data_IF_903517208126
#
_entry.id   IF_903517208126
#
_cell.length_a   1.000
_cell.length_b   1.000
_cell.length_c   1.000
_cell.angle_alpha   90.00
_cell.angle_beta   90.00
_cell.angle_gamma   90.00
#
_symmetry.space_group_name_H-M   'P 1'
#
loop_
_entity.id
_entity.type
_entity.pdbx_description
1 polymer ?
#
# COMPACT_ATOMS: atom_id res chain seq x y z
N UNK A 1 -7.24 -3.49 17.27
CA UNK A 1 -9.07 -3.44 17.04
C UNK A 1 -9.04 -2.07 16.46
N UNK A 2 -8.98 -1.81 14.90
CA UNK A 2 -9.36 -0.19 13.94
C UNK A 2 -11.25 -0.51 14.61
N UNK A 3 -11.53 0.73 15.08
CA UNK A 3 -13.05 0.98 14.80
C UNK A 3 -13.39 1.53 13.54
N UNK A 4 -14.56 0.59 12.95
CA UNK A 4 -15.17 0.81 11.76
C UNK A 4 -16.19 1.59 12.03
N UNK A 5 -16.45 2.92 11.86
CA UNK A 5 -17.19 3.94 11.75
C UNK A 5 -17.92 3.72 10.47
N UNK A 6 -19.21 2.83 10.49
CA UNK A 6 -19.92 2.87 8.98
C UNK A 6 -20.64 5.01 8.60
N UNK A 7 -20.41 5.06 7.81
CA UNK A 7 -21.06 6.39 7.50
C UNK A 7 -22.11 5.89 6.37
N UNK A 8 -23.23 6.29 5.76
CA UNK A 8 -24.31 6.37 4.75
C UNK A 8 -23.42 7.37 3.90
N UNK A 9 -23.47 7.04 2.12
CA UNK A 9 -23.22 7.67 1.44
C UNK A 9 -23.98 8.26 0.33
N UNK A 10 -25.31 9.28 -0.05
CA UNK A 10 -25.75 9.45 -1.00
C UNK A 10 -25.16 9.69 -1.95
N UNK A 11 -25.59 8.93 -3.26
CA UNK A 11 -25.39 8.47 -4.56
C UNK A 11 -25.72 10.29 -5.36
N UNK A 12 -24.79 10.74 -5.79
CA UNK A 12 -24.90 11.36 -7.46
C UNK A 12 -24.23 11.23 -8.20
N UNK A 13 -24.87 11.25 -9.39
CA UNK A 13 -24.39 10.50 -10.78
C UNK A 13 -23.63 11.89 -11.54
N UNK A 14 -22.60 11.95 -12.30
CA UNK A 14 -21.82 12.07 -13.56
C UNK A 14 -20.42 11.87 -13.85
N UNK A 15 -20.48 11.87 -15.67
CA UNK A 15 -20.07 10.37 -16.37
C UNK A 15 -18.19 9.80 -16.30
N UNK A 16 -18.43 8.94 -16.92
CA UNK A 16 -17.30 8.26 -16.85
C UNK A 16 -15.85 9.22 -16.68
N UNK A 17 -15.02 8.62 -15.45
CA UNK A 17 -13.82 8.70 -15.49
C UNK A 17 -12.76 7.54 -15.27
N UNK A 18 -12.05 7.34 -15.04
CA UNK A 18 -11.41 5.91 -14.80
C UNK A 18 -10.94 5.69 -13.60
N UNK A 19 -10.65 6.64 -13.09
CA UNK A 19 -10.66 6.66 -11.29
C UNK A 19 -12.09 7.49 -11.18
N UNK A 20 -12.73 6.47 -10.17
CA UNK A 20 -13.90 7.27 -9.47
C UNK A 20 -13.49 8.34 -8.62
N UNK A 21 -13.09 9.59 -8.65
CA UNK A 21 -12.77 10.58 -7.69
C UNK A 21 -13.63 10.44 -6.72
N UNK A 22 -13.39 9.88 -5.45
CA UNK A 22 -14.27 10.36 -4.07
C UNK A 22 -12.90 11.46 -3.75
N UNK A 23 -13.52 12.53 -3.89
CA UNK A 23 -12.68 14.00 -2.84
C UNK A 23 -13.84 13.93 -2.06
N UNK A 24 -13.68 13.36 -0.69
CA UNK A 24 -14.05 13.81 0.58
C UNK A 24 -13.74 15.18 1.07
N UNK A 25 -14.15 15.86 1.24
CA UNK A 25 -13.95 17.54 1.88
C UNK A 25 -13.64 17.02 3.17
N UNK A 26 -12.46 17.74 4.27
CA UNK A 26 -12.49 17.17 5.66
C UNK A 26 -11.56 18.59 5.51
N UNK A 27 -12.48 19.83 6.56
CA UNK A 27 -11.70 21.12 6.95
C UNK A 27 -10.47 20.53 8.17
N UNK A 28 -9.75 19.81 7.92
CA UNK A 28 -8.44 20.28 9.03
C UNK A 28 -7.24 20.51 8.45
N UNK A 29 -6.89 21.64 9.32
CA UNK A 29 -5.56 22.31 8.76
C UNK A 29 -4.71 21.84 7.92
N UNK A 30 -4.12 22.52 6.86
CA UNK A 30 -2.76 22.39 5.91
C UNK A 30 -2.65 20.87 5.52
N UNK A 31 -3.09 20.24 4.58
CA UNK A 31 -2.92 20.05 2.77
C UNK A 31 -3.99 19.34 2.56
N UNK A 32 -4.39 19.77 1.23
CA UNK A 32 -5.34 18.67 0.08
C UNK A 32 -4.95 17.26 -0.20
N UNK A 33 -5.45 16.46 -0.23
CA UNK A 33 -5.20 15.03 -0.46
C UNK A 33 -5.97 14.22 -1.57
N UNK A 34 -5.80 13.73 -2.51
CA UNK A 34 -6.62 12.99 -3.16
C UNK A 34 -6.52 11.56 -3.02
N UNK A 35 -7.94 10.51 -2.80
CA UNK A 35 -8.04 9.08 -2.66
C UNK A 35 -8.41 9.16 -4.09
N UNK A 36 -8.01 7.59 -4.96
CA UNK A 36 -8.37 6.39 -5.65
C UNK A 36 -8.15 5.13 -5.63
N UNK A 37 -9.36 4.46 -5.86
CA UNK A 37 -8.98 3.05 -5.59
C UNK A 37 -9.23 2.32 -6.82
N UNK A 38 -8.12 1.41 -7.04
CA UNK A 38 -7.33 0.81 -8.49
C UNK A 38 -7.52 -0.93 -8.06
N UNK A 39 -8.26 -1.34 -9.12
CA UNK A 39 -8.80 -2.97 -9.21
C UNK A 39 -7.76 -3.50 -10.05
N UNK A 40 -7.10 -4.66 -9.53
CA UNK A 40 -5.71 -5.17 -10.27
C UNK A 40 -6.13 -6.41 -10.70
N UNK A 41 -7.08 -7.16 -11.02
CA UNK A 41 -7.52 -8.24 -11.36
C UNK A 41 -6.91 -9.35 -12.35
N UNK A 42 -6.84 -8.69 -14.27
CA UNK A 42 -6.48 -9.15 -14.63
C UNK A 42 -4.78 -8.85 -14.91
N UNK A 43 -4.44 -7.58 -14.36
CA UNK A 43 -2.95 -6.65 -14.57
C UNK A 43 -2.05 -7.08 -13.39
N UNK A 44 -2.41 -7.46 -12.04
CA UNK A 44 -1.68 -8.11 -11.17
C UNK A 44 -0.60 -9.61 -11.31
N UNK A 45 -1.22 -10.31 -11.95
CA UNK A 45 -0.89 -11.38 -12.31
C UNK A 45 0.03 -11.49 -13.14
N UNK A 46 0.65 -10.50 -13.94
CA UNK A 46 1.28 -10.02 -15.45
C UNK A 46 2.15 -9.40 -14.94
N UNK A 47 1.81 -7.86 -13.73
CA UNK A 47 2.98 -6.92 -13.31
C UNK A 47 3.45 -8.60 -12.43
N UNK A 48 3.55 -9.22 -11.67
CA UNK A 48 3.79 -10.23 -10.72
C UNK A 48 4.78 -11.22 -11.89
N UNK A 49 4.75 -11.59 -13.10
CA UNK A 49 5.04 -12.35 -13.78
C UNK A 49 6.23 -11.47 -14.05
N UNK A 50 5.86 -10.32 -14.73
CA UNK A 50 6.96 -9.48 -15.02
C UNK A 50 8.13 -9.39 -14.11
N UNK A 51 7.31 -8.62 -13.08
CA UNK A 51 8.85 -8.52 -11.86
C UNK A 51 9.12 -9.79 -11.54
N UNK A 52 9.05 -11.00 -11.89
CA UNK A 52 9.30 -12.12 -11.48
C UNK A 52 10.49 -12.54 -12.70
N UNK A 53 9.94 -12.17 -13.94
CA UNK A 53 11.25 -12.18 -14.90
C UNK A 53 12.40 -11.45 -15.33
N UNK A 54 12.19 -10.26 -14.89
CA UNK A 54 13.06 -9.23 -15.21
C UNK A 54 14.26 -9.23 -13.70
N UNK A 55 13.79 -10.27 -12.62
CA UNK A 55 14.65 -10.67 -11.47
C UNK A 55 15.00 -12.12 -11.43
N UNK A 56 15.07 -12.81 -12.75
CA UNK A 56 15.32 -14.38 -12.69
C UNK A 56 14.92 -15.14 -11.49
N UNK A 57 13.83 -14.63 -10.76
CA UNK A 57 13.14 -15.58 -9.94
C UNK A 57 11.58 -15.82 -10.17
N UNK A 58 11.19 -16.41 -8.86
CA UNK A 58 9.82 -17.18 -8.41
C UNK A 58 8.92 -16.59 -7.27
N UNK A 59 9.56 -15.73 -6.76
CA UNK A 59 9.51 -15.47 -5.35
C UNK A 59 8.56 -14.14 -4.76
N UNK A 60 8.83 -13.50 -5.87
CA UNK A 60 8.33 -11.83 -5.75
C UNK A 60 6.50 -12.48 -5.76
N UNK A 61 5.94 -11.62 -4.78
CA UNK A 61 4.39 -11.89 -4.22
C UNK A 61 3.70 -10.45 -5.06
N UNK A 62 2.52 -10.93 -5.74
CA UNK A 62 1.81 -9.87 -6.25
C UNK A 62 2.15 -8.42 -5.31
N UNK A 63 2.11 -9.02 -3.91
CA UNK A 63 1.89 -7.56 -3.87
C UNK A 63 2.81 -6.39 -3.35
N UNK A 64 4.29 -7.16 -3.65
CA UNK A 64 5.50 -6.79 -3.69
C UNK A 64 5.66 -6.19 -4.78
N UNK A 65 5.28 -6.79 -6.37
CA UNK A 65 4.99 -6.27 -7.86
C UNK A 65 4.23 -4.85 -7.68
N UNK A 66 3.09 -5.44 -7.39
CA UNK A 66 2.30 -3.43 -6.95
C UNK A 66 2.92 -2.75 -6.10
N UNK A 67 3.29 -3.06 -5.24
CA UNK A 67 4.35 -2.05 -4.55
C UNK A 67 5.49 -1.42 -4.86
N UNK A 68 6.04 -2.10 -5.90
CA UNK A 68 7.43 -2.38 -6.75
C UNK A 68 6.59 -0.81 -7.63
N UNK A 69 5.38 -1.37 -8.50
CA UNK A 69 5.37 -0.05 -9.57
C UNK A 69 4.42 1.29 -8.70
N UNK A 70 3.93 1.12 -7.71
CA UNK A 70 3.79 2.03 -7.05
C UNK A 70 4.83 3.04 -6.66
N UNK A 71 5.70 2.07 -5.90
CA UNK A 71 7.17 3.01 -5.21
C UNK A 71 7.40 3.63 -6.91
N UNK A 72 7.93 3.26 -7.93
CA UNK A 72 8.37 3.68 -8.97
C UNK A 72 7.48 5.01 -9.70
N UNK A 73 6.26 4.67 -9.69
CA UNK A 73 5.44 5.17 -10.60
C UNK A 73 5.51 6.72 -9.58
N UNK A 74 5.19 7.22 -7.95
CA UNK A 74 5.49 7.87 -7.07
C UNK A 74 6.21 9.02 -7.10
N UNK A 75 7.51 7.74 -6.79
CA UNK A 75 8.80 8.45 -7.42
C UNK A 75 9.29 9.30 -8.81
N UNK A 76 8.98 8.73 -10.02
CA UNK A 76 8.67 9.60 -11.02
C UNK A 76 8.37 10.51 -10.68
N UNK A 77 6.54 11.15 -10.79
CA UNK A 77 6.05 11.29 -10.51
C UNK A 77 6.17 12.74 -9.57
N UNK A 78 6.39 12.52 -8.39
CA UNK A 78 7.31 13.30 -8.16
C UNK A 78 9.22 14.18 -8.50
N UNK A 79 9.50 13.60 -9.24
CA UNK A 79 10.88 14.66 -9.97
C UNK A 79 11.95 14.82 -8.46
N UNK A 80 12.23 13.59 -7.61
CA UNK A 80 13.29 14.00 -6.89
C UNK A 80 14.30 14.48 -7.18
N UNK A 81 15.31 15.16 -6.50
CA UNK A 81 16.92 14.82 -7.31
C UNK A 81 17.48 13.63 -7.21
N UNK A 82 18.39 13.07 -8.35
CA UNK A 82 18.36 11.61 -8.69
C UNK A 82 19.18 11.12 -7.45
N UNK A 83 20.26 11.58 -6.63
CA UNK A 83 20.85 11.06 -5.60
C UNK A 83 20.04 11.05 -4.74
N UNK A 84 18.59 11.94 -3.99
CA UNK A 84 17.57 11.67 -3.59
C UNK A 84 17.29 10.09 -2.96
N UNK A 85 17.81 9.96 -1.87
CA UNK A 85 17.28 8.93 -1.39
C UNK A 85 15.40 8.74 -0.62
N UNK A 86 14.84 7.65 -1.30
CA UNK A 86 13.59 7.11 -1.49
C UNK A 86 13.66 5.70 -0.66
N UNK A 87 12.47 5.90 0.28
CA UNK A 87 11.91 4.65 1.31
C UNK A 87 10.29 4.04 1.14
N UNK A 88 10.28 3.16 0.99
CA UNK A 88 9.22 2.20 0.99
C UNK A 88 8.98 1.04 2.04
N UNK A 89 8.21 1.42 2.76
CA UNK A 89 7.58 1.05 3.84
C UNK A 89 6.18 -0.09 3.47
N UNK A 90 6.39 -1.29 3.98
CA UNK A 90 5.63 -2.75 3.81
C UNK A 90 5.40 -3.06 5.52
N UNK A 91 4.15 -2.83 5.57
CA UNK A 91 3.73 -3.15 7.15
C UNK A 91 3.82 -5.43 7.02
N UNK A 92 4.12 -5.59 7.99
CA UNK A 92 4.74 -6.83 7.85
C UNK A 92 4.01 -7.44 9.19
N UNK A 93 3.64 -8.51 9.04
CA UNK A 93 2.73 -9.58 10.31
C UNK A 93 4.08 -10.25 11.04
N UNK A 94 4.54 -10.19 11.98
CA UNK A 94 5.46 -10.92 12.39
C UNK A 94 5.28 -12.08 13.72
N UNK A 95 4.06 -12.00 13.94
CA UNK A 95 3.49 -13.51 14.13
C UNK A 95 4.18 -14.81 13.90
N UNK A 96 3.99 -15.09 12.68
CA UNK A 96 4.43 -16.42 12.49
C UNK A 96 5.90 -16.75 11.82
N UNK A 97 6.71 -15.22 12.52
CA UNK A 97 8.10 -14.91 12.01
C UNK A 97 8.48 -14.98 13.36
N UNK A 98 8.20 -14.79 14.09
CA UNK A 98 8.72 -14.97 16.03
C UNK A 98 9.31 -16.60 15.86
N UNK A 99 10.00 -17.05 17.17
CA UNK A 99 10.26 -18.55 17.85
C UNK A 99 10.41 -18.21 19.19
N UNK A 100 9.16 -19.50 19.71
CA UNK A 100 8.26 -19.49 18.99
C UNK A 100 7.50 -19.11 18.01
N UNK A 101 6.74 -19.19 16.87
CA UNK A 101 5.43 -18.52 16.38
C UNK A 101 4.59 -18.12 17.01
N UNK A 102 4.09 -17.05 17.10
CA UNK A 102 2.65 -16.64 17.79
C UNK A 102 1.85 -16.80 17.28
N UNK A 103 0.56 -17.28 18.32
CA UNK A 103 -0.64 -17.74 17.71
C UNK A 103 -1.20 -16.70 16.98
N UNK A 104 -2.10 -16.91 16.30
CA UNK A 104 -2.70 -16.57 15.12
C UNK A 104 -3.87 -15.29 15.42
N UNK A 105 -4.63 -15.88 16.18
CA UNK A 105 -5.48 -15.40 17.59
C UNK A 105 -4.40 -14.32 18.39
N UNK A 106 -3.40 -14.18 18.53
CA UNK A 106 -2.87 -13.29 19.23
C UNK A 106 -3.51 -11.92 19.50
N UNK A 107 -3.97 -11.23 20.16
CA UNK A 107 -4.62 -10.09 20.53
C UNK A 107 -3.65 -8.52 20.37
N UNK A 108 -2.57 -8.46 20.63
CA UNK A 108 -1.17 -7.80 20.68
C UNK A 108 -1.17 -7.39 19.10
N UNK A 109 -0.51 -6.20 19.32
CA UNK A 109 -0.11 -6.19 17.98
C UNK A 109 1.74 -6.73 18.16
N UNK A 110 2.19 -7.18 16.95
CA UNK A 110 3.11 -8.02 16.31
C UNK A 110 3.15 -7.76 14.86
N UNK A 111 3.70 -5.86 14.08
CA UNK A 111 3.60 -5.55 13.27
C UNK A 111 5.00 -4.57 13.16
N UNK A 112 5.91 -5.11 12.06
CA UNK A 112 6.97 -4.23 12.15
C UNK A 112 7.11 -3.78 10.29
N UNK A 113 7.59 -2.46 10.36
CA UNK A 113 7.72 -1.93 8.87
C UNK A 113 9.08 -2.61 8.13
N UNK A 114 8.79 -3.34 7.35
CA UNK A 114 9.85 -3.83 6.27
C UNK A 114 10.19 -2.70 5.25
N UNK A 115 11.06 -2.53 5.60
CA UNK A 115 11.60 -1.07 4.35
C UNK A 115 12.82 -1.29 3.53
N UNK A 116 12.26 -1.15 2.62
CA UNK A 116 13.33 -0.89 0.96
C UNK A 116 13.80 0.48 0.70
N UNK A 117 14.98 0.49 0.52
CA UNK A 117 15.36 2.16 0.23
C UNK A 117 16.37 1.79 -1.03
N UNK A 118 16.46 2.83 -2.19
CA UNK A 118 16.62 3.35 -3.06
C UNK A 118 17.33 5.11 -3.64
N UNK A 119 17.84 5.07 -3.95
CA UNK A 119 17.87 6.53 -4.82
C UNK A 119 17.60 6.29 -5.90
N UNK A 120 16.26 7.80 -6.28
CA UNK A 120 15.82 7.61 -7.20
C UNK A 120 16.26 7.61 -8.92
N UNK A 121 17.44 7.72 -8.90
CA UNK A 121 18.18 7.10 -10.12
C UNK A 121 18.52 5.87 -10.22
N UNK A 122 18.62 4.88 -9.37
CA UNK A 122 18.74 3.49 -9.39
C UNK A 122 17.28 2.86 -8.97
N UNK A 123 16.22 3.69 -8.75
CA UNK A 123 14.81 3.34 -8.42
C UNK A 123 13.84 3.20 -9.85
N UNK A 124 14.33 4.36 -10.63
CA UNK A 124 13.84 4.76 -11.70
C UNK A 124 14.89 4.02 -13.27
N UNK A 125 16.10 4.37 -13.17
CA UNK A 125 17.14 3.59 -14.40
C UNK A 125 16.72 1.86 -14.10
N UNK A 126 16.15 1.60 -13.35
CA UNK A 126 15.86 0.02 -12.93
C UNK A 126 14.74 -0.35 -13.31
N UNK A 127 14.09 -1.94 -13.83
CA UNK A 127 13.12 -2.15 -14.16
C UNK A 127 11.90 -2.47 -12.49
N UNK A 128 11.06 -2.68 -12.97
CA UNK A 128 9.87 -2.79 -11.90
C UNK A 128 10.47 -4.24 -11.14
N UNK A 129 11.18 -5.51 -11.31
CA UNK A 129 11.59 -6.84 -11.42
C UNK A 129 12.77 -6.13 -9.53
N UNK A 130 13.79 -5.35 -10.16
CA UNK A 130 14.74 -4.88 -9.21
C UNK A 130 13.78 -3.85 -7.86
N UNK A 131 13.40 -3.24 -8.13
CA UNK A 131 12.23 -2.60 -7.22
C UNK A 131 11.62 -3.59 -6.26
N UNK A 132 10.72 -4.48 -6.86
CA UNK A 132 10.22 -5.86 -6.37
C UNK A 132 11.44 -6.56 -5.75
N UNK A 133 11.87 -6.82 -6.03
CA UNK A 133 13.39 -7.44 -5.38
C UNK A 133 13.94 -6.76 -4.15
N UNK A 134 14.05 -5.63 -4.15
CA UNK A 134 14.83 -4.88 -2.98
C UNK A 134 13.19 -5.05 -2.13
N UNK A 135 12.15 -4.55 -2.38
CA UNK A 135 11.05 -5.10 -1.28
C UNK A 135 10.87 -6.34 -0.87
N UNK A 136 11.21 -7.43 -1.69
CA UNK A 136 11.20 -9.04 -1.56
C UNK A 136 12.51 -9.38 -0.26
N UNK A 137 13.33 -8.59 -0.53
CA UNK A 137 14.64 -8.47 0.49
C UNK A 137 13.94 -8.10 1.74
N UNK A 138 13.86 -7.16 1.54
CA UNK A 138 13.47 -5.81 3.04
C UNK A 138 11.75 -6.87 3.65
N UNK A 139 10.77 -7.74 2.83
CA UNK A 139 10.51 -8.60 4.42
C UNK A 139 11.03 -9.80 4.45
N UNK A 140 11.69 -10.22 3.30
CA UNK A 140 12.49 -12.04 3.78
C UNK A 140 13.31 -11.64 5.31
N UNK A 141 14.09 -10.33 5.15
CA UNK A 141 14.89 -10.04 6.07
C UNK A 141 14.26 -10.09 7.43
N UNK A 142 13.38 -9.11 7.49
CA UNK A 142 12.56 -9.87 8.44
C UNK A 142 12.28 -11.17 9.50
N UNK A 143 13.00 -10.84 10.24
CA UNK A 143 13.02 -12.64 11.35
C UNK A 143 12.77 -12.10 12.32
N UNK A 144 12.89 -13.39 13.35
CA UNK A 144 12.99 -13.25 14.82
C UNK A 144 14.12 -12.54 15.30
N UNK A 145 15.01 -12.99 15.15
CA UNK A 145 16.09 -11.81 15.71
C UNK A 145 15.96 -10.32 15.42
N UNK A 146 15.34 -10.05 14.28
CA UNK A 146 15.78 -8.67 13.62
C UNK A 146 14.50 -7.78 14.78
N UNK A 147 13.20 -8.70 14.71
CA UNK A 147 12.15 -7.86 15.43
C UNK A 147 12.59 -7.72 16.94
N UNK A 148 13.02 -8.93 17.54
CA UNK A 148 13.95 -8.58 18.73
C UNK A 148 14.53 -7.65 18.74
N UNK A 149 15.56 -7.75 17.86
CA UNK A 149 16.88 -6.76 17.94
C UNK A 149 16.04 -4.76 18.57
N UNK A 150 15.33 -4.61 17.13
CA UNK A 150 14.45 -3.55 17.67
C UNK A 150 13.33 -3.57 18.68
N UNK A 151 12.74 -4.46 19.50
CA UNK A 151 12.50 -4.12 20.80
C UNK A 151 13.62 -4.43 21.57
N UNK A 152 14.55 -5.17 21.63
CA UNK A 152 15.75 -4.55 22.91
C UNK A 152 16.21 -3.33 22.77
N UNK A 153 16.47 -2.71 21.17
CA UNK A 153 16.71 -1.12 21.41
C UNK A 153 15.62 -0.31 22.09
N UNK A 154 14.38 -0.47 21.81
CA UNK A 154 13.04 0.26 22.01
C UNK A 154 13.14 0.17 23.79
N UNK A 155 13.14 -0.96 24.28
CA UNK A 155 13.47 -1.35 25.87
C UNK A 155 14.39 -0.57 26.42
N UNK A 156 16.05 -0.66 25.78
CA UNK A 156 17.20 0.66 26.51
C UNK A 156 16.73 1.80 26.25
N UNK A 157 16.27 2.09 24.93
CA UNK A 157 15.92 3.44 24.48
C UNK A 157 14.54 3.84 24.10
N UNK A 158 13.73 3.78 25.26
CA UNK A 158 11.99 4.05 24.18
C UNK A 158 11.67 5.13 23.66
N UNK A 159 11.28 5.00 22.98
CA UNK A 159 10.70 6.43 22.02
C UNK A 159 9.61 5.79 21.47
N UNK A 160 8.45 7.04 21.58
CA UNK A 160 7.25 7.46 20.57
C UNK A 160 7.29 7.22 19.18
N UNK A 161 7.13 6.61 18.34
CA UNK A 161 7.46 6.74 16.98
C UNK A 161 6.86 7.92 16.49
N UNK A 162 7.45 9.08 16.00
CA UNK A 162 6.56 10.00 15.70
C UNK A 162 5.91 9.95 14.41
N UNK A 163 5.08 9.79 13.69
CA UNK A 163 4.03 10.05 12.65
C UNK A 163 4.54 10.93 11.54
N UNK A 164 5.43 11.82 12.34
CA UNK A 164 6.28 13.01 11.35
C UNK A 164 7.55 12.60 10.41
N UNK A 165 7.65 11.19 10.62
CA UNK A 165 9.33 10.40 10.61
C UNK A 165 8.43 9.82 8.98
N UNK A 166 7.11 9.16 9.44
CA UNK A 166 6.56 8.57 8.15
C UNK A 166 5.99 9.76 6.91
N UNK A 167 6.17 11.22 7.51
CA UNK A 167 5.64 12.46 6.81
C UNK A 167 6.73 12.62 5.90
N UNK A 168 7.92 12.56 6.37
CA UNK A 168 8.97 12.73 5.29
C UNK A 168 8.56 12.72 3.54
N UNK A 169 8.92 13.85 2.84
CA UNK A 169 8.62 13.79 1.21
C UNK A 169 8.77 12.70 0.31
N UNK A 170 9.56 11.61 0.47
CA UNK A 170 9.97 10.42 -0.04
C UNK A 170 10.29 9.49 0.63
N UNK A 171 8.93 9.22 1.73
CA UNK A 171 8.84 7.96 2.20
C UNK A 171 7.33 7.78 1.95
N UNK A 172 7.29 6.27 1.39
CA UNK A 172 5.53 5.54 1.10
C UNK A 172 5.46 4.53 2.42
N UNK A 173 4.41 4.43 2.49
CA UNK A 173 4.00 3.75 3.47
C UNK A 173 2.55 2.77 2.97
N UNK A 174 2.84 1.41 2.61
CA UNK A 174 1.74 0.59 2.38
C UNK A 174 1.78 -0.51 3.36
N UNK A 175 0.01 -0.79 3.67
CA UNK A 175 -0.37 -1.18 5.00
C UNK A 175 -1.58 -1.57 4.30
N UNK A 176 -2.33 -2.77 5.33
CA UNK A 176 -3.09 -3.80 4.71
C UNK A 176 -2.65 -4.83 3.96
N UNK A 177 -3.35 -5.53 3.29
CA UNK A 177 -3.19 -6.98 3.18
C UNK A 177 -4.00 -7.36 2.38
N UNK A 178 -4.21 -7.92 0.95
CA UNK A 178 -5.14 -8.63 0.39
C UNK A 178 -5.27 -10.17 0.59
N UNK A 179 -4.79 -10.53 1.62
CA UNK A 179 -4.34 -11.64 2.67
C UNK A 179 -5.73 -11.73 3.20
N UNK A 180 -6.41 -10.34 3.80
CA UNK A 180 -6.97 -10.36 5.52
C UNK A 180 -8.73 -10.43 4.61
N UNK A 181 -9.70 -11.71 5.26
CA UNK A 181 -10.54 -12.03 4.44
C UNK A 181 -11.88 -11.08 5.15
N UNK A 182 -11.47 -9.76 4.96
CA UNK A 182 -12.40 -8.34 5.12
C UNK A 182 -14.00 -8.95 4.72
N UNK A 183 -13.74 -9.80 3.67
CA UNK A 183 -15.45 -9.35 3.29
C UNK A 183 -15.76 -11.07 3.93
N UNK A 184 -15.45 -11.76 4.55
CA UNK A 184 -15.76 -12.89 5.09
C UNK A 184 -16.88 -12.45 6.85
N UNK A 185 -16.28 -11.08 6.59
CA UNK A 185 -17.22 -10.49 7.73
C UNK A 185 -18.75 -10.36 7.75
N UNK A 186 -19.64 -11.24 7.79
CA UNK A 186 -21.10 -10.95 7.77
C UNK A 186 -21.63 -10.71 9.27
N UNK A 187 -22.73 -10.06 8.67
CA UNK A 187 -23.97 -9.29 10.29
C UNK A 187 -24.72 -9.53 10.10
N UNK A 188 -25.43 -10.66 9.08
CA UNK A 188 -26.71 -10.68 8.70
C UNK A 188 -27.07 -10.08 7.85
N UNK A 189 -26.49 -9.30 6.87
CA UNK A 189 -26.95 -8.26 5.94
C UNK A 189 -25.90 -8.61 4.66
N UNK A 190 -25.75 -9.85 4.83
CA UNK A 190 -25.18 -10.09 3.37
C UNK A 190 -23.61 -10.08 3.31
N UNK A 191 -22.88 -10.16 2.07
CA UNK A 191 -20.91 -9.83 2.21
C UNK A 191 -21.09 -8.10 2.03
N UNK A 192 -20.16 -7.33 2.54
CA UNK A 192 -19.93 -6.20 2.50
C UNK A 192 -19.96 -5.51 1.01
N UNK A 193 -19.96 -4.22 0.27
CA UNK A 193 -20.21 -3.58 -1.01
C UNK A 193 -18.85 -3.38 -1.16
N UNK A 194 -18.17 -2.41 -0.32
CA UNK A 194 -16.61 -2.31 -0.33
C UNK A 194 -15.98 -1.96 1.08
N UNK A 195 -14.86 -2.40 1.39
CA UNK A 195 -14.37 -1.95 2.83
C UNK A 195 -12.85 -0.35 2.25
N UNK A 196 -12.75 0.66 2.85
CA UNK A 196 -12.50 1.42 2.97
C UNK A 196 -11.56 1.56 4.35
N UNK A 197 -10.23 2.36 4.15
CA UNK A 197 -9.74 3.36 5.68
C UNK A 197 -10.72 4.36 5.93
N UNK A 198 -9.97 4.82 6.74
CA UNK A 198 -10.92 5.95 8.22
C UNK A 198 -9.84 7.12 7.71
N UNK A 199 -10.27 8.42 7.61
CA UNK A 199 -10.19 9.53 7.60
C UNK A 199 -8.84 9.50 7.96
N UNK A 200 -8.68 10.07 9.55
CA UNK A 200 -7.39 10.02 10.36
C UNK A 200 -6.12 9.50 9.96
N UNK A 201 -6.03 8.32 9.32
CA UNK A 201 -4.97 7.78 8.58
C UNK A 201 -4.54 7.92 7.98
N UNK A 202 -4.66 9.05 6.42
CA UNK A 202 -4.49 10.03 5.36
C UNK A 202 -3.27 11.12 5.76
N UNK A 203 -2.14 10.58 5.10
CA UNK A 203 -1.23 11.79 4.50
C UNK A 203 -0.37 11.55 3.45
N UNK A 204 0.28 12.43 2.89
CA UNK A 204 1.14 12.08 1.44
C UNK A 204 2.18 10.77 1.70
N UNK A 205 1.89 9.71 0.76
CA UNK A 205 2.39 8.82 0.72
C UNK A 205 2.03 7.48 1.19
N UNK A 206 0.87 7.86 1.99
CA UNK A 206 -0.02 6.23 2.27
C UNK A 206 -0.80 5.61 1.83
N UNK A 207 -1.12 4.37 1.98
CA UNK A 207 -1.51 3.90 0.97
C UNK A 207 -2.24 2.40 1.81
N UNK A 208 -3.38 2.08 1.17
CA UNK A 208 -3.61 0.70 2.02
C UNK A 208 -4.17 -0.37 1.08
N UNK A 209 -3.80 -1.71 1.14
CA UNK A 209 -4.46 -2.57 0.33
C UNK A 209 -5.33 -3.59 0.96
N UNK A 210 -6.48 -3.96 -0.03
CA UNK A 210 -7.42 -4.58 0.18
C UNK A 210 -7.71 -5.99 -0.38
N UNK A 211 -8.14 -7.39 -0.27
CA UNK A 211 -8.51 -8.02 -0.91
C UNK A 211 -9.49 -7.20 -2.30
N UNK A 212 -10.13 -7.71 -3.73
CA UNK A 212 -10.87 -7.32 -4.41
C UNK A 212 -12.12 -8.38 -3.63
N UNK A 213 -13.25 -7.77 -3.71
CA UNK A 213 -14.45 -8.39 -3.34
C UNK A 213 -14.71 -9.83 -3.84
N UNK A 214 -14.76 -9.69 -5.47
CA UNK A 214 -14.90 -11.07 -5.89
C UNK A 214 -13.93 -11.95 -5.82
N UNK A 215 -12.67 -11.76 -5.28
CA UNK A 215 -11.24 -12.38 -5.57
C UNK A 215 -10.83 -12.28 -6.20
N UNK A 216 -9.35 -12.30 -6.18
CA UNK A 216 -8.49 -12.62 -7.81
C UNK A 216 -7.65 -11.05 -8.03
N UNK A 217 -7.99 -10.15 -7.61
CA UNK A 217 -7.82 -8.63 -7.13
C UNK A 217 -7.26 -7.80 -6.11
N UNK A 218 -6.64 -6.82 -5.92
CA UNK A 218 -6.28 -6.30 -5.00
C UNK A 218 -6.87 -4.76 -5.32
N UNK A 219 -7.70 -4.35 -4.03
CA UNK A 219 -8.28 -2.88 -4.44
C UNK A 219 -7.04 -2.09 -3.38
N UNK A 220 -6.30 -0.92 -4.42
CA UNK A 220 -5.23 0.02 -4.00
C UNK A 220 -6.27 1.46 -3.59
N UNK A 221 -6.32 2.05 -2.35
CA UNK A 221 -6.19 3.16 -1.64
C UNK A 221 -5.05 3.81 -1.64
N UNK A 222 -5.13 5.19 -2.30
CA UNK A 222 -3.92 5.95 -2.35
C UNK A 222 -4.12 7.24 -1.48
N UNK A 223 -3.17 8.17 -0.66
CA UNK A 223 -3.14 9.16 -0.71
C UNK A 223 -2.13 10.42 -1.16
N UNK A 224 -2.67 10.85 -1.71
CA UNK A 224 -1.39 11.89 -2.65
C UNK A 224 -1.66 13.02 -2.38
N UNK A 225 -0.73 14.06 -2.39
CA UNK A 225 -0.85 15.45 -2.95
C UNK A 225 -1.23 15.81 -3.85
N UNK A 226 -2.20 16.75 -4.49
CA UNK A 226 -2.99 16.85 -5.36
C UNK A 226 -2.64 17.12 -6.76
N UNK A 227 -1.48 17.64 -6.76
CA UNK A 227 -0.57 17.36 -7.56
C UNK A 227 0.21 16.57 -7.78
N UNK A 228 0.80 15.39 -7.32
CA UNK A 228 1.32 14.28 -7.56
C UNK A 228 0.34 13.15 -7.90
N UNK A 229 -0.97 13.18 -7.10
CA UNK A 229 -1.94 12.32 -7.81
C UNK A 229 -2.27 12.48 -8.83
N UNK A 230 -2.89 13.70 -9.75
CA UNK A 230 -3.04 14.19 -11.14
C UNK A 230 -1.88 13.83 -11.98
N UNK A 231 -0.65 13.84 -11.67
CA UNK A 231 0.56 13.21 -12.96
C UNK A 231 0.14 11.94 -12.84
N UNK A 232 -0.03 11.01 -12.05
CA UNK A 232 -0.03 9.31 -11.26
C UNK A 232 -1.29 8.76 -12.06
N UNK A 233 -2.49 10.09 -12.14
CA UNK A 233 -3.50 9.71 -13.08
C UNK A 233 -3.19 9.55 -14.22
N UNK A 234 -2.15 10.77 -14.62
CA UNK A 234 -1.80 10.40 -16.48
C UNK A 234 -0.46 9.55 -16.62
N UNK A 235 0.45 8.83 -15.96
CA UNK A 235 1.32 7.73 -16.10
C UNK A 235 0.81 7.03 -16.63
N UNK A 236 1.36 6.08 -17.67
CA UNK A 236 0.83 5.13 -18.76
C UNK A 236 1.18 4.15 -17.55
N UNK A 237 2.50 3.62 -17.21
CA UNK A 237 3.04 2.15 -16.95
C UNK A 237 1.91 2.27 -15.19
N UNK A 238 1.90 3.44 -14.72
CA UNK A 238 0.95 2.66 -14.33
C UNK A 238 -0.44 2.26 -14.19
N UNK A 239 -1.32 3.50 -14.96
CA UNK A 239 -2.76 3.22 -15.45
C UNK A 239 -2.91 2.02 -16.67
N UNK A 240 -2.11 1.61 -17.21
CA UNK A 240 -1.98 0.07 -17.79
C UNK A 240 -1.94 -0.56 -16.85
N UNK A 241 -1.56 -0.69 -15.46
CA UNK A 241 -2.07 -1.77 -14.64
C UNK A 241 -3.46 -1.89 -13.98
N UNK A 242 -3.70 -0.54 -13.79
CA UNK A 242 -5.50 0.16 -13.23
C UNK A 242 -6.10 -1.12 -13.84
N UNK A 243 -7.18 -1.92 -13.81
CA UNK A 243 -8.63 -2.51 -14.29
C UNK A 243 -9.51 -0.97 -13.63
N UNK A 244 -10.25 -0.75 -15.41
CA UNK A 244 -11.33 0.05 -15.71
C UNK A 244 -12.39 -0.64 -14.46
N UNK A 245 -13.09 0.23 -13.06
CA UNK A 245 -14.00 -0.06 -12.27
C UNK A 245 -15.24 0.13 -13.36
N UNK A 246 -16.18 -0.52 -13.36
CA UNK A 246 -17.28 -0.83 -14.20
C UNK A 246 -17.92 -0.18 -13.06
N UNK A 247 -18.82 1.17 -12.94
CA UNK A 247 -20.11 1.41 -11.98
C UNK A 247 -20.85 0.54 -12.38
N UNK A 248 -21.55 -0.07 -13.16
CA UNK A 248 -22.61 -0.91 -13.74
C UNK A 248 -22.68 -2.22 -12.94
N UNK A 249 -21.36 -2.73 -12.00
CA UNK A 249 -21.55 -3.87 -11.14
C UNK A 249 -22.19 -3.56 -9.71
N UNK A 250 -22.68 -1.99 -9.54
CA UNK A 250 -22.93 -2.00 -8.47
C UNK A 250 -24.62 -1.13 -8.73
#
# INVERSE_FOLDING_TARGET
MACFQCMDVREETQPAQRLRRRVSWGKGKLREYKTGIADYSESIAKLKTKANSESNTTVISSLQSLSALVWRSITRERSPPSDQKTTFRLAADCRSRMKPPLAEEYFGNCVHAASAEATTRELLENGIGWAAWKLHLAVTNLNDRRVLEVLEYWLYSPFIDQMGRLHEPYNLVMSGSPRFNIYGCEFGMGKAVAVRSGYDEYFDGTMWTYPGREGGSIDLELCLLPQTMTALESDEEFMNAVTEFDPLLF
#
